data_IF_341997500233
#
_entry.id   IF_341997500233
#
_cell.length_a   1.000
_cell.length_b   1.000
_cell.length_c   1.000
_cell.angle_alpha   90.00
_cell.angle_beta   90.00
_cell.angle_gamma   90.00
#
_symmetry.space_group_name_H-M   'P 1'
#
loop_
_entity.id
_entity.type
_entity.pdbx_description
1 polymer ?
#
# COMPACT_ATOMS: atom_id res chain seq x y z
N UNK A 1 -34.37 -39.88 8.05
CA UNK A 1 -33.91 -38.99 6.41
C UNK A 1 -34.92 -39.03 6.40
N UNK A 2 -35.14 -37.18 6.45
CA UNK A 2 -36.62 -37.02 5.27
C UNK A 2 -35.48 -35.94 4.75
N UNK A 3 -35.70 -36.01 3.29
CA UNK A 3 -35.31 -35.35 1.86
C UNK A 3 -35.72 -33.16 2.02
N UNK A 4 -34.59 -32.69 1.44
CA UNK A 4 -34.82 -31.31 1.88
C UNK A 4 -34.68 -30.86 0.74
N UNK A 5 -36.12 -30.73 -0.27
CA UNK A 5 -36.79 -30.18 -1.18
C UNK A 5 -36.30 -28.41 -1.61
N UNK A 6 -35.89 -28.53 -2.57
CA UNK A 6 -35.56 -27.03 -3.42
C UNK A 6 -34.98 -25.71 -2.54
N UNK A 7 -33.89 -25.72 -2.75
CA UNK A 7 -33.08 -24.94 -3.00
C UNK A 7 -32.89 -24.30 -4.22
N UNK A 8 -33.31 -23.05 -4.80
CA UNK A 8 -33.64 -22.87 -5.88
C UNK A 8 -31.83 -22.66 -6.24
N UNK A 9 -31.82 -23.30 -7.14
CA UNK A 9 -30.52 -23.00 -8.58
C UNK A 9 -30.70 -22.01 -8.96
N UNK A 10 -29.82 -20.90 -8.16
CA UNK A 10 -29.99 -19.46 -9.44
C UNK A 10 -28.78 -20.02 -10.74
N UNK A 11 -29.69 -19.34 -11.59
CA UNK A 11 -29.17 -19.58 -13.09
C UNK A 11 -27.33 -19.47 -13.35
N UNK A 12 -26.84 -19.91 -13.73
CA UNK A 12 -25.24 -19.34 -14.02
C UNK A 12 -25.48 -18.23 -14.29
N UNK A 13 -25.27 -16.99 -13.67
CA UNK A 13 -24.80 -16.04 -14.17
C UNK A 13 -23.63 -15.96 -14.99
N UNK A 14 -22.95 -15.16 -15.92
CA UNK A 14 -22.11 -15.08 -16.59
C UNK A 14 -20.96 -14.39 -15.14
N UNK A 15 -19.75 -15.50 -14.90
CA UNK A 15 -19.12 -14.92 -14.24
C UNK A 15 -18.53 -13.32 -14.26
N UNK A 16 -19.05 -12.58 -13.62
CA UNK A 16 -18.56 -11.09 -14.07
C UNK A 16 -16.82 -11.25 -13.62
N UNK A 17 -16.27 -10.73 -14.41
CA UNK A 17 -14.69 -10.93 -13.61
C UNK A 17 -14.29 -9.96 -12.86
N UNK A 18 -13.71 -10.59 -11.71
CA UNK A 18 -13.89 -9.69 -10.39
C UNK A 18 -12.39 -8.60 -10.49
N UNK A 19 -12.84 -7.68 -9.97
CA UNK A 19 -11.70 -6.60 -10.09
C UNK A 19 -10.46 -6.47 -9.58
N UNK A 20 -10.25 -7.75 -8.89
CA UNK A 20 -9.16 -7.78 -8.02
C UNK A 20 -8.46 -9.66 -8.54
N UNK A 21 -7.16 -9.73 -7.90
CA UNK A 21 -6.89 -11.06 -7.92
C UNK A 21 -6.20 -11.49 -6.17
N UNK A 22 -5.46 -12.77 -6.33
CA UNK A 22 -4.86 -12.97 -4.84
C UNK A 22 -3.29 -13.31 -5.59
N UNK A 23 -2.08 -12.80 -4.57
CA UNK A 23 -1.06 -13.15 -4.57
C UNK A 23 -0.85 -14.40 -3.28
N UNK A 24 -0.84 -15.43 -4.08
CA UNK A 24 -0.54 -16.69 -3.07
C UNK A 24 0.17 -16.58 -1.91
N UNK A 25 -0.11 -17.29 -0.94
CA UNK A 25 1.05 -17.19 0.07
C UNK A 25 2.44 -18.50 -0.35
N UNK A 26 3.44 -18.62 -0.26
CA UNK A 26 4.18 -19.36 -0.77
C UNK A 26 4.59 -20.25 0.63
N UNK A 27 4.66 -21.47 1.01
CA UNK A 27 5.06 -22.15 1.74
C UNK A 27 6.24 -22.08 2.30
N UNK A 28 7.15 -21.42 1.73
CA UNK A 28 8.43 -21.03 2.08
C UNK A 28 8.96 -20.52 2.93
N UNK A 29 10.19 -20.66 3.31
CA UNK A 29 11.09 -20.52 4.54
C UNK A 29 10.70 -19.05 5.32
N UNK A 30 10.06 -18.44 6.59
CA UNK A 30 9.71 -17.54 6.96
C UNK A 30 11.20 -16.56 7.37
N UNK A 31 11.49 -15.57 6.79
CA UNK A 31 12.69 -14.44 7.09
C UNK A 31 12.42 -14.17 8.59
N UNK A 32 13.16 -13.95 9.44
CA UNK A 32 13.27 -13.89 10.80
C UNK A 32 14.27 -12.81 10.99
N UNK A 33 14.72 -11.30 12.30
CA UNK A 33 15.45 -11.12 12.26
C UNK A 33 15.18 -10.99 14.26
N UNK A 34 16.49 -10.82 14.57
CA UNK A 34 16.59 -10.69 15.86
C UNK A 34 16.60 -8.77 15.88
N UNK A 35 15.52 -8.02 16.83
CA UNK A 35 14.97 -6.67 17.73
C UNK A 35 16.57 -5.72 17.79
N UNK A 36 17.36 -6.82 18.43
CA UNK A 36 18.78 -5.89 18.54
C UNK A 36 19.71 -5.75 17.86
N UNK A 37 19.65 -6.56 16.20
CA UNK A 37 20.48 -6.28 15.45
C UNK A 37 20.13 -5.12 14.40
N UNK A 38 18.90 -4.39 14.32
CA UNK A 38 18.18 -3.34 13.40
C UNK A 38 17.71 -2.17 14.57
N UNK A 39 17.79 -2.53 16.14
CA UNK A 39 17.14 -1.66 17.04
C UNK A 39 17.55 -0.60 17.30
N UNK A 40 16.33 0.33 17.86
CA UNK A 40 16.51 2.03 17.66
C UNK A 40 17.72 3.06 18.81
N UNK A 41 18.07 1.63 19.42
CA UNK A 41 18.71 1.98 20.38
C UNK A 41 20.31 2.95 20.21
N UNK A 42 20.85 2.53 18.81
CA UNK A 42 21.94 2.82 18.30
C UNK A 42 21.77 2.94 16.77
N UNK A 43 22.09 4.06 15.85
CA UNK A 43 22.52 4.41 14.71
C UNK A 43 23.33 3.08 14.42
N UNK A 44 23.84 2.32 13.53
CA UNK A 44 24.67 1.54 13.08
C UNK A 44 25.60 1.42 12.04
N UNK A 45 26.32 1.76 11.49
CA UNK A 45 27.72 2.06 10.70
C UNK A 45 27.41 1.60 9.33
N UNK A 46 26.83 0.39 9.67
CA UNK A 46 26.92 -0.77 8.75
C UNK A 46 25.57 -1.02 7.70
N UNK A 47 25.09 0.07 8.62
CA UNK A 47 23.03 -0.26 7.92
C UNK A 47 22.71 1.41 7.48
N UNK A 48 22.43 1.85 6.92
CA UNK A 48 21.65 2.82 6.22
C UNK A 48 20.41 3.42 6.48
N UNK A 49 20.50 4.46 6.96
CA UNK A 49 19.45 5.65 7.50
C UNK A 49 19.22 7.32 6.51
N UNK A 50 18.39 7.23 6.48
CA UNK A 50 17.77 8.60 5.98
C UNK A 50 16.52 8.99 5.46
N UNK A 51 16.48 9.33 4.20
CA UNK A 51 15.02 9.56 3.30
C UNK A 51 14.51 9.76 2.07
N UNK A 52 13.44 9.03 1.75
CA UNK A 52 13.34 9.31 0.47
C UNK A 52 11.73 10.57 0.56
N UNK A 53 11.94 11.42 -0.66
CA UNK A 53 11.29 12.46 -1.23
C UNK A 53 10.41 11.53 -2.32
N UNK A 54 8.99 11.68 -1.99
CA UNK A 54 8.57 10.93 -2.79
C UNK A 54 7.16 12.07 -3.35
N UNK A 55 7.14 11.95 -4.73
CA UNK A 55 5.93 12.56 -5.46
C UNK A 55 4.59 11.19 -5.90
N UNK A 56 3.83 11.70 -5.70
CA UNK A 56 2.43 10.95 -6.13
C UNK A 56 1.29 10.99 -6.58
N UNK A 57 1.43 10.29 -8.02
CA UNK A 57 0.96 11.22 -9.21
C UNK A 57 -0.92 10.06 -9.35
N UNK A 58 -2.15 10.94 -9.26
CA UNK A 58 -2.73 10.42 -9.12
C UNK A 58 -3.67 10.13 -10.87
N UNK A 59 -3.82 9.08 -11.09
CA UNK A 59 -4.09 8.18 -12.03
C UNK A 59 -5.73 8.44 -12.34
N UNK A 60 -6.42 8.09 -11.43
CA UNK A 60 -7.66 7.85 -11.61
C UNK A 60 -8.54 8.19 -10.32
N UNK A 61 -9.54 8.80 -10.32
CA UNK A 61 -10.34 9.58 -8.70
C UNK A 61 -9.86 8.66 -7.83
N UNK A 62 -9.17 10.09 -6.53
CA UNK A 62 -8.75 9.05 -5.66
C UNK A 62 -9.40 10.12 -4.39
N UNK A 63 -10.39 8.94 -3.35
CA UNK A 63 -10.88 9.74 -2.40
C UNK A 63 -10.14 8.99 -1.08
N UNK A 64 -9.79 9.72 0.17
CA UNK A 64 -8.96 8.77 1.29
C UNK A 64 -9.97 9.36 2.39
N UNK A 65 -11.26 8.89 2.72
CA UNK A 65 -11.99 9.11 3.97
C UNK A 65 -11.10 9.32 5.07
N UNK A 66 -11.88 10.52 6.19
CA UNK A 66 -11.65 10.79 7.38
C UNK A 66 -12.65 9.73 8.44
N UNK A 67 -13.88 9.68 7.68
CA UNK A 67 -14.91 9.51 8.64
C UNK A 67 -15.77 10.08 9.15
N UNK A 68 -15.18 11.44 8.65
CA UNK A 68 -15.93 12.81 9.15
C UNK A 68 -17.11 12.64 7.86
N UNK A 69 -18.05 13.10 8.05
CA UNK A 69 -18.91 13.97 6.92
C UNK A 69 -19.00 15.31 7.80
N UNK A 70 -18.94 16.32 6.14
CA UNK A 70 -19.86 17.30 6.93
C UNK A 70 -20.82 17.89 5.47
N UNK A 71 -21.48 19.20 6.02
CA UNK A 71 -22.08 19.74 4.83
C UNK A 71 -21.51 20.35 3.65
N UNK A 72 -22.43 19.82 2.52
CA UNK A 72 -21.66 20.97 1.23
C UNK A 72 -21.84 22.18 1.40
N UNK A 73 -22.27 23.04 1.82
CA UNK A 73 -22.12 23.98 2.48
C UNK A 73 -20.75 24.82 2.54
N UNK A 74 -20.09 23.76 3.79
CA UNK A 74 -18.76 24.24 4.96
C UNK A 74 -17.68 23.73 3.65
N UNK A 75 -17.98 22.95 2.27
CA UNK A 75 -16.45 22.93 1.34
C UNK A 75 -17.33 23.51 -0.24
N UNK A 76 -18.23 24.54 -0.31
CA UNK A 76 -18.47 25.26 -1.25
C UNK A 76 -19.26 24.17 -2.02
N UNK A 77 -19.89 23.20 -1.68
CA UNK A 77 -20.80 22.61 -2.73
C UNK A 77 -22.57 22.46 -2.46
N UNK A 78 -23.26 22.38 -3.38
CA UNK A 78 -24.86 21.92 -3.20
C UNK A 78 -25.18 20.88 -2.71
N UNK A 79 -24.58 19.86 -2.28
CA UNK A 79 -24.56 18.42 -2.26
C UNK A 79 -24.98 18.39 -0.80
N UNK A 80 -25.60 18.36 0.37
CA UNK A 80 -25.51 18.27 1.46
C UNK A 80 -25.29 18.08 2.70
N UNK A 81 -24.32 16.80 2.39
CA UNK A 81 -23.82 16.28 3.15
C UNK A 81 -22.59 15.01 1.98
N UNK A 82 -21.28 15.63 2.87
CA UNK A 82 -20.11 14.89 1.59
C UNK A 82 -19.00 14.22 3.24
N UNK A 83 -18.79 13.29 2.03
CA UNK A 83 -17.44 12.40 3.12
C UNK A 83 -16.47 13.28 2.61
N UNK A 84 -15.36 13.70 3.35
CA UNK A 84 -14.24 14.33 2.98
C UNK A 84 -12.89 13.81 3.42
N UNK A 85 -11.83 14.29 2.49
CA UNK A 85 -10.74 14.07 2.74
C UNK A 85 -10.10 14.82 3.99
N UNK A 86 -8.44 14.80 4.55
CA UNK A 86 -7.94 15.71 5.51
C UNK A 86 -7.33 16.93 4.28
N UNK A 87 -7.56 18.01 5.26
CA UNK A 87 -7.47 19.09 4.62
C UNK A 87 -5.64 19.59 5.75
N UNK A 88 -4.88 20.37 4.81
CA UNK A 88 -3.73 21.07 5.76
C UNK A 88 -3.24 22.53 4.66
N UNK A 89 -3.43 23.50 5.87
CA UNK A 89 -3.08 24.90 4.53
C UNK A 89 -4.23 24.80 2.96
N UNK A 90 -5.35 24.59 2.99
CA UNK A 90 -6.08 24.38 2.32
C UNK A 90 -5.75 23.73 1.18
N UNK A 91 -4.88 22.54 1.15
CA UNK A 91 -4.21 21.24 0.19
C UNK A 91 -4.61 20.26 1.16
N UNK A 92 -5.11 19.27 0.21
CA UNK A 92 -5.74 18.01 0.31
C UNK A 92 -4.94 16.93 0.67
N UNK A 93 -4.77 16.32 1.97
CA UNK A 93 -3.58 15.43 2.47
C UNK A 93 -3.84 13.82 2.46
N UNK A 94 -2.85 12.85 2.44
CA UNK A 94 -2.99 11.38 2.61
C UNK A 94 -2.44 11.59 4.01
N UNK A 95 -2.95 10.74 4.84
CA UNK A 95 -2.53 10.43 6.29
C UNK A 95 -1.54 9.56 5.91
N UNK A 96 -0.31 9.72 6.68
CA UNK A 96 0.65 8.96 6.89
C UNK A 96 0.54 7.21 7.00
N UNK A 97 -0.24 7.07 7.64
CA UNK A 97 -0.85 5.74 8.11
C UNK A 97 -1.40 5.08 6.90
N UNK A 98 -2.44 5.95 5.80
CA UNK A 98 -3.14 4.92 4.64
C UNK A 98 -1.52 4.95 3.68
N UNK A 99 -0.79 5.30 3.66
CA UNK A 99 0.41 4.67 2.28
C UNK A 99 0.77 4.13 3.29
N UNK A 100 1.42 3.90 4.62
CA UNK A 100 2.11 2.66 5.06
C UNK A 100 1.09 1.75 4.83
N UNK A 101 -0.26 1.54 5.08
CA UNK A 101 -0.58 0.42 5.14
C UNK A 101 -1.05 -0.12 4.20
N UNK A 102 -1.06 0.25 2.69
CA UNK A 102 -1.29 0.02 1.11
C UNK A 102 0.61 -0.45 1.19
N UNK A 103 1.66 0.00 1.70
CA UNK A 103 2.68 -0.08 1.24
C UNK A 103 3.48 -1.78 1.98
N UNK A 104 2.47 -1.46 3.29
CA UNK A 104 2.90 -2.90 3.98
C UNK A 104 2.13 -3.71 3.67
N UNK A 105 1.21 -3.72 3.18
CA UNK A 105 0.18 -5.20 2.28
C UNK A 105 1.13 -5.42 1.21
N UNK A 106 2.06 -4.77 0.67
CA UNK A 106 2.95 -5.33 -1.08
C UNK A 106 4.02 -5.83 -0.39
N UNK A 107 4.33 -5.37 0.12
CA UNK A 107 5.71 -5.44 0.84
C UNK A 107 5.41 -6.88 2.10
N UNK A 108 4.30 -7.41 2.87
CA UNK A 108 4.15 -8.68 3.50
C UNK A 108 3.99 -9.35 2.66
N UNK A 109 3.46 -9.24 1.14
CA UNK A 109 3.26 -10.01 0.04
C UNK A 109 4.71 -10.53 -0.79
N UNK A 110 5.46 -9.48 -1.10
CA UNK A 110 6.51 -9.80 -1.96
C UNK A 110 7.71 -10.38 -0.63
N UNK A 111 7.29 -10.12 0.66
CA UNK A 111 8.54 -10.64 1.37
C UNK A 111 8.12 -12.23 2.52
N UNK A 112 6.77 -12.36 1.55
CA UNK A 112 6.24 -13.91 2.46
C UNK A 112 6.28 -13.37 4.14
N UNK A 113 5.93 -12.38 4.51
CA UNK A 113 5.66 -11.66 6.03
C UNK A 113 4.87 -12.48 6.24
N UNK A 114 4.29 -12.80 7.69
CA UNK A 114 3.16 -13.18 8.60
C UNK A 114 2.14 -11.59 8.29
N UNK A 115 1.01 -11.61 8.47
CA UNK A 115 0.21 -10.39 8.60
C UNK A 115 0.12 -9.91 9.65
N UNK A 116 0.39 -8.71 9.91
CA UNK A 116 0.49 -7.43 10.78
C UNK A 116 -1.19 -7.54 11.66
N UNK A 117 -2.00 -7.60 10.83
CA UNK A 117 -3.70 -7.53 11.61
C UNK A 117 -4.28 -8.73 10.82
N UNK A 118 -4.84 -9.24 11.44
CA UNK A 118 -5.89 -10.49 11.63
C UNK A 118 -7.44 -10.30 11.81
N UNK A 119 -8.67 -10.04 11.29
CA UNK A 119 -9.45 -10.24 12.31
C UNK A 119 -9.89 -11.16 12.45
N UNK A 120 -10.41 -11.31 13.57
CA UNK A 120 -10.58 -12.05 14.69
C UNK A 120 -11.16 -13.66 14.28
N UNK A 121 -12.49 -12.77 13.41
CA UNK A 121 -13.72 -13.75 12.86
C UNK A 121 -12.44 -15.16 11.63
N UNK A 122 -11.46 -14.42 11.25
CA UNK A 122 -11.26 -15.56 10.42
C UNK A 122 -9.64 -15.80 10.63
N UNK A 123 -9.00 -15.51 12.15
CA UNK A 123 -7.61 -16.42 12.58
C UNK A 123 -7.88 -17.80 12.46
N UNK A 124 -8.64 -18.35 12.62
CA UNK A 124 -8.83 -19.60 12.16
C UNK A 124 -8.58 -20.48 11.24
N UNK A 125 -9.14 -19.47 9.98
CA UNK A 125 -9.59 -19.87 8.52
C UNK A 125 -7.73 -19.21 7.73
N UNK A 126 -6.74 -19.13 8.70
CA UNK A 126 -5.72 -18.62 8.21
C UNK A 126 -4.12 -19.46 8.47
N UNK A 127 -3.28 -19.36 7.77
CA UNK A 127 -2.36 -20.85 7.63
C UNK A 127 -1.42 -20.15 9.23
N UNK A 128 -1.42 -20.87 10.14
CA UNK A 128 -0.38 -20.73 11.41
C UNK A 128 0.47 -20.18 11.27
N UNK A 129 1.70 -20.38 10.40
CA UNK A 129 2.84 -19.65 10.07
C UNK A 129 2.89 -18.13 9.55
N UNK A 130 1.70 -17.49 9.39
CA UNK A 130 1.21 -16.25 8.89
C UNK A 130 0.76 -15.75 9.71
N UNK A 131 0.49 -16.20 11.21
CA UNK A 131 0.10 -15.49 12.46
C UNK A 131 0.91 -14.04 12.94
N UNK A 132 0.46 -13.35 13.39
CA UNK A 132 1.28 -12.42 13.92
C UNK A 132 2.34 -13.12 15.19
N UNK A 133 3.47 -12.66 14.58
CA UNK A 133 4.38 -13.21 15.93
C UNK A 133 4.24 -12.58 16.99
N UNK A 134 4.27 -13.25 18.19
CA UNK A 134 4.88 -12.18 19.24
C UNK A 134 6.36 -11.93 19.68
N UNK A 135 6.82 -11.39 20.22
CA UNK A 135 8.21 -11.08 21.34
C UNK A 135 8.97 -10.74 20.13
N UNK A 136 9.79 -11.54 20.73
CA UNK A 136 11.27 -10.76 19.70
C UNK A 136 11.75 -11.43 18.68
N UNK A 137 10.75 -11.96 17.81
CA UNK A 137 11.10 -12.61 16.31
C UNK A 137 10.36 -11.65 15.11
N UNK A 138 11.02 -10.88 14.63
CA UNK A 138 11.01 -9.96 13.66
C UNK A 138 10.35 -10.38 11.93
N UNK A 139 9.87 -10.81 11.69
CA UNK A 139 9.84 -10.57 10.03
C UNK A 139 9.71 -9.82 9.48
N UNK A 140 10.38 -9.71 8.25
CA UNK A 140 10.87 -8.32 7.22
C UNK A 140 9.57 -7.09 7.42
N UNK A 141 8.39 -7.44 7.44
CA UNK A 141 7.25 -6.29 7.40
C UNK A 141 7.30 -5.67 8.79
N UNK A 142 7.18 -6.68 10.09
CA UNK A 142 7.21 -6.13 11.41
C UNK A 142 8.30 -5.79 11.47
N UNK A 143 9.62 -5.96 11.10
CA UNK A 143 10.78 -4.75 11.48
C UNK A 143 10.86 -3.68 10.69
N UNK A 144 10.31 -3.16 9.35
CA UNK A 144 9.98 -2.17 8.96
C UNK A 144 8.67 -1.29 9.47
N UNK A 145 8.16 -1.93 9.32
CA UNK A 145 6.60 -1.27 9.65
C UNK A 145 5.96 -1.16 11.05
N UNK A 146 6.87 -1.69 12.25
CA UNK A 146 6.49 -2.19 13.19
C UNK A 146 5.53 -3.45 13.59
N UNK A 147 5.11 -3.75 14.79
CA UNK A 147 4.77 -4.89 15.56
C UNK A 147 4.16 -4.35 16.66
N UNK A 148 3.55 -5.28 17.28
CA UNK A 148 3.33 -5.04 18.67
C UNK A 148 4.59 -5.71 19.66
N UNK A 149 4.68 -4.17 20.53
CA UNK A 149 5.78 -4.01 21.25
C UNK A 149 7.44 -3.49 20.56
N UNK A 150 7.58 -3.23 19.29
CA UNK A 150 8.19 -3.21 18.57
C UNK A 150 7.79 -1.85 17.32
N UNK A 151 8.45 -0.82 17.20
CA UNK A 151 7.93 0.20 16.61
C UNK A 151 9.01 0.08 15.24
N UNK A 152 8.20 0.46 14.50
CA UNK A 152 8.78 0.45 12.61
C UNK A 152 9.94 1.08 12.29
N UNK A 153 11.13 -0.01 12.22
CA UNK A 153 11.97 1.23 11.09
C UNK A 153 11.76 2.23 10.13
N UNK A 154 10.54 2.36 9.54
CA UNK A 154 10.24 3.52 8.72
C UNK A 154 8.64 4.40 9.05
N UNK A 155 9.01 5.73 8.96
CA UNK A 155 7.94 6.36 9.25
C UNK A 155 7.95 7.52 8.06
N UNK A 156 6.65 7.58 8.42
CA UNK A 156 5.76 7.69 6.58
C UNK A 156 5.01 9.52 7.30
N UNK A 157 5.63 10.29 6.51
CA UNK A 157 4.94 11.54 7.18
C UNK A 157 3.54 11.67 5.97
N UNK A 158 2.70 12.44 6.71
CA UNK A 158 1.12 12.88 5.60
C UNK A 158 1.33 13.30 4.12
N UNK A 159 1.25 12.58 3.29
CA UNK A 159 1.61 13.26 1.70
C UNK A 159 0.69 14.64 1.95
N UNK A 160 0.90 15.68 0.78
CA UNK A 160 0.59 17.48 0.46
C UNK A 160 0.29 17.42 -0.52
N UNK A 161 -0.81 17.58 -1.02
CA UNK A 161 -1.19 18.14 -2.28
C UNK A 161 -0.58 19.62 -3.00
N UNK A 162 -0.07 19.19 -4.02
CA UNK A 162 0.83 20.42 -4.63
C UNK A 162 -0.13 21.71 -5.68
N UNK A 163 -0.89 21.48 -4.91
CA UNK A 163 -1.93 22.52 -5.39
C UNK A 163 -3.33 22.51 -4.85
N UNK A 164 -3.99 23.72 -4.14
CA UNK A 164 -5.46 23.62 -3.94
C UNK A 164 -6.19 23.41 -5.18
N UNK A 165 -7.16 22.72 -4.48
CA UNK A 165 -8.18 21.56 -5.52
C UNK A 165 -8.98 20.23 -5.17
N UNK A 166 -9.93 20.69 -5.13
CA UNK A 166 -10.77 19.39 -4.84
C UNK A 166 -12.08 19.42 -5.43
N UNK A 167 -12.27 17.96 -5.73
CA UNK A 167 -13.99 18.53 -6.27
C UNK A 167 -14.53 17.53 -5.57
N UNK A 168 -16.20 17.72 -5.51
CA UNK A 168 -17.24 16.81 -5.10
C UNK A 168 -17.26 15.64 -6.40
N UNK A 169 -17.16 14.12 -5.98
CA UNK A 169 -17.77 13.40 -6.50
C UNK A 169 -18.70 12.46 -6.09
N UNK A 170 -19.33 11.56 -6.99
CA UNK A 170 -20.15 10.53 -6.65
C UNK A 170 -19.75 9.11 -6.55
N UNK A 171 -19.16 8.51 -5.61
CA UNK A 171 -18.58 7.12 -5.34
C UNK A 171 -20.04 6.03 -5.67
N UNK A 172 -19.99 5.37 -6.92
CA UNK A 172 -20.80 4.06 -6.45
C UNK A 172 -21.23 3.22 -5.30
N UNK A 173 -22.15 3.11 -4.99
CA UNK A 173 -22.64 2.28 -3.55
C UNK A 173 -22.01 0.64 -4.24
N UNK A 174 -21.49 0.22 -3.48
CA UNK A 174 -20.73 -1.29 -3.42
C UNK A 174 -21.44 -1.99 -2.39
N UNK A 175 -21.92 -3.73 -2.35
CA UNK A 175 -21.93 -4.47 -1.39
C UNK A 175 -20.82 -4.48 -0.52
N UNK A 176 -20.63 -4.84 0.20
CA UNK A 176 -19.65 -5.32 1.52
C UNK A 176 -19.83 -6.49 0.87
N UNK A 177 -18.20 -6.81 1.50
CA UNK A 177 -17.24 -8.12 1.06
C UNK A 177 -18.12 -9.14 1.56
N UNK A 178 -18.11 -10.35 0.80
CA UNK A 178 -18.85 -11.75 1.17
C UNK A 178 -18.03 -12.78 1.20
N UNK A 179 -17.10 -12.89 2.09
CA UNK A 179 -15.94 -13.90 1.90
C UNK A 179 -15.85 -15.20 2.42
N UNK A 180 -17.38 -15.64 3.03
CA UNK A 180 -17.68 -16.64 3.47
C UNK A 180 -18.56 -17.18 2.69
N UNK A 181 -18.81 -16.68 1.28
CA UNK A 181 -20.20 -17.07 0.25
C UNK A 181 -18.60 -17.56 -0.46
N UNK A 182 -17.56 -17.23 -0.81
CA UNK A 182 -16.50 -17.86 -1.70
C UNK A 182 -15.29 -18.23 -1.24
N UNK A 183 -15.69 -19.72 -2.10
CA UNK A 183 -14.90 -21.03 -1.97
C UNK A 183 -13.49 -20.44 -2.75
N UNK A 184 -13.50 -19.78 -3.49
CA UNK A 184 -12.06 -19.23 -4.31
C UNK A 184 -10.96 -18.45 -3.39
N UNK A 185 -11.36 -18.00 -1.96
CA UNK A 185 -10.86 -17.35 -1.21
C UNK A 185 -9.85 -18.43 -0.14
N UNK A 186 -10.44 -19.67 0.22
CA UNK A 186 -9.86 -20.73 0.80
C UNK A 186 -9.46 -22.04 0.12
N UNK A 187 -8.49 -22.80 0.16
CA UNK A 187 -8.26 -23.87 0.03
C UNK A 187 -8.13 -24.89 1.31
N UNK A 188 -8.46 -26.00 1.29
CA UNK A 188 -8.66 -26.46 2.88
C UNK A 188 -9.36 -26.17 4.06
N UNK A 189 -10.14 -24.92 3.68
CA UNK A 189 -10.44 -24.10 4.61
C UNK A 189 -9.41 -22.87 5.35
N UNK A 190 -8.31 -22.90 4.40
CA UNK A 190 -7.39 -22.07 5.35
C UNK A 190 -7.06 -21.13 3.75
N UNK A 191 -6.62 -19.76 4.00
CA UNK A 191 -6.89 -18.87 3.18
C UNK A 191 -5.64 -18.89 2.34
N UNK A 192 -5.91 -18.89 0.78
CA UNK A 192 -4.97 -19.45 0.04
C UNK A 192 -4.21 -17.87 -0.04
N UNK A 193 -4.11 -16.09 -0.14
CA UNK A 193 -3.41 -15.71 -0.30
C UNK A 193 -3.90 -14.11 -0.06
N UNK A 194 -3.23 -12.97 -0.18
CA UNK A 194 -3.56 -12.12 -0.48
C UNK A 194 -4.21 -10.86 -1.11
N UNK A 195 -5.08 -10.66 -1.37
CA UNK A 195 -6.35 -9.91 -2.18
C UNK A 195 -5.30 -8.63 -2.76
N UNK A 196 -5.24 -8.34 -4.03
CA UNK A 196 -4.93 -7.44 -4.45
C UNK A 196 -6.11 -6.35 -5.30
N UNK A 197 -6.59 -5.44 -5.68
CA UNK A 197 -7.35 -5.01 -6.39
C UNK A 197 -6.60 -4.09 -7.64
N UNK A 198 -7.11 -4.79 -8.87
CA UNK A 198 -6.54 -4.08 -10.60
C UNK A 198 -6.37 -2.65 -10.28
N UNK A 199 -5.98 -2.49 -11.32
CA UNK A 199 -5.71 -0.96 -11.76
C UNK A 199 -7.11 -1.03 -12.65
N UNK A 200 -7.18 0.15 -13.21
CA UNK A 200 -8.44 0.83 -14.36
C UNK A 200 -8.25 2.24 -14.81
N UNK A 201 -8.36 1.82 -16.11
CA UNK A 201 -8.07 2.88 -17.22
C UNK A 201 -9.12 4.24 -16.45
N UNK A 202 -9.81 4.13 -16.09
CA UNK A 202 -10.43 5.16 -15.21
C UNK A 202 -11.62 4.51 -14.27
N UNK A 203 -11.89 5.73 -13.03
CA UNK A 203 -13.16 5.24 -11.93
C UNK A 203 -14.39 5.29 -12.82
N UNK A 204 -15.30 4.47 -11.98
CA UNK A 204 -16.49 4.74 -12.44
C UNK A 204 -17.33 5.84 -11.77
N UNK A 205 -17.65 6.83 -12.21
CA UNK A 205 -18.32 7.59 -11.82
C UNK A 205 -20.12 7.42 -11.57
N UNK A 206 -20.25 7.82 -9.88
CA UNK A 206 -21.97 7.61 -9.75
C UNK A 206 -22.66 8.39 -10.66
N UNK A 207 -22.11 9.32 -11.44
CA UNK A 207 -22.60 10.46 -11.94
C UNK A 207 -23.42 11.62 -10.63
N UNK A 208 -24.55 11.73 -10.51
CA UNK A 208 -25.17 12.50 -9.71
C UNK A 208 -25.56 11.42 -8.25
N UNK A 209 -25.75 10.14 -8.86
CA UNK A 209 -25.74 8.77 -7.74
C UNK A 209 -24.36 8.28 -7.31
N UNK A 210 -25.18 7.67 -5.81
CA UNK A 210 -24.19 7.12 -5.09
C UNK A 210 -23.56 8.07 -3.65
N UNK A 211 -22.40 7.73 -3.07
CA UNK A 211 -22.00 8.61 -1.94
C UNK A 211 -21.14 9.73 -2.30
N UNK A 212 -21.55 11.02 -1.95
CA UNK A 212 -20.66 11.94 -2.53
C UNK A 212 -19.39 11.74 -1.31
N UNK A 213 -18.43 12.03 -2.34
CA UNK A 213 -17.46 12.22 -1.32
C UNK A 213 -16.19 13.25 -1.99
N UNK A 214 -15.24 14.07 -1.21
CA UNK A 214 -14.85 14.92 -1.47
C UNK A 214 -13.20 14.13 -2.20
N UNK A 215 -12.68 14.31 -3.47
CA UNK A 215 -11.55 13.52 -4.20
C UNK A 215 -11.15 15.13 -4.76
N UNK A 216 -10.09 13.83 -5.55
CA UNK A 216 -9.04 14.31 -6.83
C UNK A 216 -9.08 13.82 -8.01
N UNK A 217 -8.75 14.29 -8.77
CA UNK A 217 -8.80 13.30 -10.43
C UNK A 217 -7.59 13.49 -10.59
N UNK A 218 -7.41 12.80 -11.90
CA UNK A 218 -6.39 12.70 -12.99
C UNK A 218 -5.35 13.49 -12.75
N UNK A 219 -3.89 13.23 -12.27
CA UNK A 219 -3.21 14.42 -12.90
C UNK A 219 -2.65 14.93 -11.44
N UNK A 220 -3.79 15.06 -10.55
CA UNK A 220 -2.95 15.60 -9.13
C UNK A 220 -2.07 15.22 -8.62
N UNK A 221 -1.45 15.83 -7.83
CA UNK A 221 0.22 15.00 -7.51
C UNK A 221 -0.11 15.50 -5.80
N UNK A 222 0.76 14.79 -4.78
CA UNK A 222 1.06 14.78 -3.81
C UNK A 222 2.25 14.84 -3.69
N UNK A 223 3.14 15.15 -2.28
CA UNK A 223 4.32 15.09 -1.66
C UNK A 223 4.26 14.72 -0.47
N UNK A 224 5.41 13.89 -0.51
CA UNK A 224 5.53 13.24 1.01
C UNK A 224 7.07 12.81 0.90
N UNK A 225 7.29 12.46 2.10
CA UNK A 225 8.58 11.72 2.76
C UNK A 225 8.28 10.45 3.66
N UNK A 226 9.23 9.26 3.36
CA UNK A 226 9.53 8.36 4.00
C UNK A 226 11.04 8.49 4.72
N UNK A 227 11.00 8.56 6.18
CA UNK A 227 11.92 8.40 6.89
C UNK A 227 12.77 6.96 7.27
N UNK A 228 13.66 6.81 7.06
CA UNK A 228 13.96 5.40 7.66
C UNK A 228 15.55 5.24 8.52
N UNK A 229 15.44 4.26 9.15
CA UNK A 229 16.32 3.90 10.22
C UNK A 229 17.05 2.66 10.32
N UNK A 230 18.40 2.03 9.89
CA UNK A 230 19.06 1.19 10.16
C UNK A 230 18.35 -0.29 9.27
N UNK A 231 18.28 0.21 8.09
CA UNK A 231 17.90 -0.91 7.04
C UNK A 231 19.22 -1.28 6.28
N UNK A 232 19.21 -2.35 6.18
CA UNK A 232 19.81 -3.07 5.58
C UNK A 232 19.79 -2.93 3.64
N UNK A 233 20.71 -3.11 3.06
CA UNK A 233 20.83 -2.90 1.75
C UNK A 233 19.41 -3.66 0.55
N UNK A 234 19.33 -5.32 1.33
CA UNK A 234 18.32 -5.45 1.04
C UNK A 234 16.79 -5.27 1.27
N UNK A 235 16.91 -4.13 2.36
CA UNK A 235 15.60 -3.55 3.38
C UNK A 235 15.06 -2.55 2.32
N UNK A 236 15.92 -1.97 2.19
CA UNK A 236 16.06 -0.61 1.75
C UNK A 236 15.42 -0.87 -0.32
N UNK A 237 16.06 -1.97 -0.48
CA UNK A 237 15.35 -2.66 -2.12
C UNK A 237 14.44 -3.25 -1.96
N UNK A 238 13.89 -3.79 -0.96
CA UNK A 238 12.31 -4.52 -0.60
C UNK A 238 11.83 -3.49 -0.98
N UNK A 239 11.55 -2.17 0.16
CA UNK A 239 10.87 -0.84 0.12
C UNK A 239 10.89 -0.22 -1.01
N UNK A 240 11.74 -0.04 -1.87
CA UNK A 240 12.05 0.42 -2.94
C UNK A 240 10.88 -0.16 -4.56
N UNK A 241 11.13 -1.45 -4.20
CA UNK A 241 10.36 -2.47 -5.41
C UNK A 241 8.80 -2.29 -4.55
N UNK A 242 8.63 -2.58 -3.27
CA UNK A 242 7.28 -2.48 -2.81
C UNK A 242 6.73 -0.60 -3.45
N UNK A 243 7.71 0.04 -4.09
CA UNK A 243 7.11 1.41 -4.50
C UNK A 243 6.79 1.59 -5.79
N UNK A 244 6.98 0.00 -6.34
CA UNK A 244 7.36 -0.17 -7.97
C UNK A 244 8.19 0.65 -8.49
N UNK A 245 9.17 0.88 -7.97
CA UNK A 245 10.14 1.24 -8.40
C UNK A 245 11.12 0.55 -9.30
N UNK A 246 10.86 -0.75 -9.14
CA UNK A 246 11.65 -2.03 -9.64
C UNK A 246 11.74 -1.89 -11.52
N UNK A 247 12.67 -1.52 -12.19
CA UNK A 247 12.42 -1.52 -13.49
C UNK A 247 11.90 -2.63 -14.25
N UNK A 248 11.75 -3.87 -14.58
CA UNK A 248 11.78 -4.98 -15.16
C UNK A 248 10.18 -5.42 -14.03
N UNK A 249 9.55 -4.52 -13.02
CA UNK A 249 8.55 -5.03 -12.10
C UNK A 249 7.59 -3.72 -12.19
N UNK A 250 7.71 -3.04 -12.60
CA UNK A 250 6.94 -1.48 -12.47
C UNK A 250 5.36 -1.62 -12.33
N UNK A 251 4.84 -1.41 -11.24
CA UNK A 251 3.57 -0.72 -10.93
C UNK A 251 2.95 0.18 -10.37
N UNK A 252 2.02 0.52 -10.19
CA UNK A 252 0.93 1.38 -9.65
C UNK A 252 0.63 0.96 -8.08
N UNK A 253 0.28 2.02 -7.19
CA UNK A 253 -0.37 1.43 -5.64
C UNK A 253 -1.62 1.75 -5.81
N UNK A 254 -2.81 0.86 -5.40
CA UNK A 254 -4.05 0.90 -4.82
C UNK A 254 -4.44 1.38 -3.61
N UNK A 255 -4.86 2.99 -3.33
CA UNK A 255 -4.94 3.70 -2.14
C UNK A 255 -6.38 4.12 -1.79
N UNK A 256 -6.92 4.39 -0.78
CA UNK A 256 -7.81 5.11 -0.73
C UNK A 256 -9.26 4.27 -0.89
N UNK A 257 -10.59 4.76 -0.94
CA UNK A 257 -11.99 3.84 -0.58
C UNK A 257 -12.22 3.91 -2.25
N UNK A 258 -13.07 2.75 -2.44
CA UNK A 258 -13.43 2.83 -3.93
C UNK A 258 -12.66 1.65 -5.15
N UNK A 259 -11.66 0.79 -4.75
CA UNK A 259 -11.03 0.29 -5.52
C UNK A 259 -11.51 -0.99 -5.86
N UNK A 260 -13.28 -1.40 -5.99
CA UNK A 260 -13.68 -2.14 -7.03
C UNK A 260 -13.91 -1.60 -8.27
N UNK A 261 -14.41 -0.27 -8.01
CA UNK A 261 -15.03 0.90 -9.15
C UNK A 261 -13.67 1.35 -9.53
N UNK A 262 -12.70 1.39 -9.90
CA UNK A 262 -11.19 1.82 -10.27
C UNK A 262 -10.50 3.14 -9.33
N UNK A 263 -11.11 3.14 -8.34
CA UNK A 263 -10.21 4.73 -7.81
C UNK A 263 -9.18 4.36 -6.99
N UNK A 264 -8.51 5.42 -7.09
CA UNK A 264 -6.90 5.81 -6.29
C UNK A 264 -5.94 4.66 -7.09
N UNK A 265 -5.75 4.77 -7.89
CA UNK A 265 -4.72 4.74 -9.00
C UNK A 265 -3.66 5.55 -8.67
N UNK A 266 -2.13 5.33 -8.17
CA UNK A 266 -1.45 6.13 -7.83
C UNK A 266 -0.26 5.93 -7.95
N UNK A 267 0.44 6.43 -9.12
CA UNK A 267 2.10 6.08 -9.37
C UNK A 267 3.01 7.10 -8.36
N UNK A 268 4.18 6.23 -8.31
CA UNK A 268 4.69 6.68 -6.97
C UNK A 268 6.32 6.90 -7.81
N UNK A 269 6.47 8.08 -7.37
CA UNK A 269 8.03 8.74 -7.96
C UNK A 269 8.92 8.50 -6.94
N UNK A 270 10.07 8.42 -7.22
CA UNK A 270 10.94 8.54 -5.63
C UNK A 270 12.29 9.85 -6.47
N UNK A 271 12.34 11.19 -5.95
CA UNK A 271 12.09 11.70 -6.57
C UNK A 271 13.61 12.40 -5.72
N UNK A 272 13.95 12.03 -4.28
CA UNK A 272 15.48 12.48 -3.95
C UNK A 272 15.52 11.16 -2.76
N UNK A 273 17.06 10.69 -2.95
CA UNK A 273 17.55 10.06 -1.76
C UNK A 273 17.83 10.82 -0.82
N UNK A 274 17.97 11.16 0.23
CA UNK A 274 18.67 11.63 1.39
C UNK A 274 19.83 10.76 2.37
N UNK A 275 21.04 9.86 2.20
CA UNK A 275 22.04 9.39 2.59
C UNK A 275 22.36 10.06 3.73
N UNK A 276 22.45 9.56 5.24
CA UNK A 276 23.46 10.34 6.17
C UNK A 276 24.33 9.20 6.61
N UNK A 277 25.57 9.41 6.03
CA UNK A 277 27.17 8.61 6.41
C UNK A 277 27.42 8.72 7.43
N UNK A 278 27.45 10.00 8.26
CA UNK A 278 27.98 9.68 9.29
C UNK A 278 26.81 10.71 10.57
N UNK A 279 26.01 10.10 10.86
CA UNK A 279 25.05 11.08 11.70
C UNK A 279 26.19 11.63 13.09
N UNK A 280 27.05 10.79 13.58
CA UNK A 280 27.46 11.77 14.67
C UNK A 280 28.07 13.05 13.85
N UNK A 281 29.27 12.91 13.03
CA UNK A 281 29.31 13.97 12.46
C UNK A 281 28.56 15.46 12.18
N UNK A 282 27.03 14.71 11.76
CA UNK A 282 25.92 15.83 11.64
C UNK A 282 25.85 16.48 12.72
N UNK A 283 25.77 15.72 14.31
CA UNK A 283 25.46 16.19 15.78
C UNK A 283 26.33 17.11 16.09
N UNK A 284 27.64 16.92 15.68
CA UNK A 284 28.77 17.39 16.10
C UNK A 284 28.79 18.76 15.82
N UNK A 285 28.08 19.27 14.56
CA UNK A 285 28.07 20.51 14.20
C UNK A 285 27.09 21.17 14.02
N UNK A 286 27.17 22.43 14.03
CA UNK A 286 26.10 23.45 13.84
C UNK A 286 25.65 23.60 12.29
N UNK A 287 27.46 23.05 11.49
CA UNK A 287 27.22 23.24 10.17
C UNK A 287 25.87 22.10 9.52
N UNK A 288 25.27 22.46 8.63
CA UNK A 288 25.07 21.52 8.00
C UNK A 288 26.45 20.54 6.81
N UNK A 289 26.66 18.98 7.88
CA UNK A 289 27.03 18.67 6.84
C UNK A 289 26.07 18.00 5.70
N UNK A 290 27.07 18.22 4.14
CA UNK A 290 26.07 18.35 3.01
C UNK A 290 25.34 17.04 3.05
N UNK A 291 24.25 16.42 3.93
CA UNK A 291 23.54 15.62 3.41
C UNK A 291 23.71 15.16 2.16
N UNK A 292 23.99 14.05 1.76
CA UNK A 292 23.86 13.38 0.24
C UNK A 292 22.68 13.36 -0.29
N UNK A 293 22.23 14.43 -0.80
CA UNK A 293 20.63 14.53 -1.47
C UNK A 293 20.93 13.73 -2.83
N UNK A 294 20.95 12.85 -3.14
CA UNK A 294 20.97 11.87 -4.12
C UNK A 294 19.72 12.47 -5.04
N UNK A 295 19.79 12.48 -6.31
CA UNK A 295 19.29 12.57 -7.45
C UNK A 295 19.78 12.34 -8.75
N UNK A 296 18.60 12.29 -10.37
CA UNK A 296 18.91 11.81 -11.09
C UNK A 296 19.84 10.78 -11.35
N UNK A 297 20.73 10.97 -12.09
CA UNK A 297 21.69 9.66 -12.57
C UNK A 297 22.46 8.82 -10.97
N UNK A 298 22.36 9.66 -10.26
CA UNK A 298 23.14 8.91 -8.80
C UNK A 298 21.93 8.26 -7.84
N UNK A 299 20.83 8.77 -7.77
CA UNK A 299 19.88 8.12 -7.43
C UNK A 299 19.34 7.02 -8.23
N UNK A 300 19.39 6.63 -9.37
CA UNK A 300 18.64 5.61 -10.26
C UNK A 300 19.93 4.90 -10.19
N UNK A 301 21.35 4.43 -10.34
CA UNK A 301 22.44 3.78 -10.01
C UNK A 301 22.31 3.15 -8.18
N UNK A 302 21.96 4.58 -7.43
CA UNK A 302 22.04 3.88 -5.47
C UNK A 302 20.68 3.27 -5.91
N UNK A 303 19.17 3.49 -5.95
CA UNK A 303 18.18 2.43 -6.32
C UNK A 303 18.83 0.99 -6.61
N UNK A 304 19.45 1.58 -8.04
CA UNK A 304 19.43 -0.04 -8.51
C UNK A 304 19.88 -0.70 -7.72
N UNK A 305 21.49 -0.79 -6.80
CA UNK A 305 22.10 -1.37 -6.31
C UNK A 305 21.05 -1.74 -5.39
N UNK A 306 20.04 -0.90 -4.23
CA UNK A 306 19.00 -1.88 -3.53
C UNK A 306 18.17 -2.91 -3.51
N UNK A 307 17.61 -2.30 -4.91
CA UNK A 307 16.93 -3.91 -5.35
C UNK A 307 17.51 -4.56 -6.20
N UNK A 308 19.10 -4.66 -6.46
CA UNK A 308 19.35 -6.08 -6.92
C UNK A 308 20.12 -6.86 -5.75
N UNK A 309 20.29 -5.76 -4.65
CA UNK A 309 20.31 -6.31 -3.09
C UNK A 309 19.59 -7.32 -2.25
N UNK A 310 18.16 -7.03 -2.92
CA UNK A 310 16.93 -7.51 -1.98
C UNK A 310 16.42 -8.52 -3.05
N UNK A 311 16.63 -8.73 -4.25
CA UNK A 311 16.86 -9.71 -5.33
C UNK A 311 17.77 -10.75 -5.02
N UNK A 312 19.15 -10.93 -4.68
CA UNK A 312 20.16 -11.66 -4.96
C UNK A 312 19.95 -12.28 -3.09
N UNK A 313 20.22 -11.46 -2.38
CA UNK A 313 19.38 -12.11 -0.84
C UNK A 313 18.22 -12.85 -0.65
N UNK A 314 17.28 -12.92 -2.15
CA UNK A 314 16.10 -13.62 -2.33
C UNK A 314 15.32 -13.04 -1.10
N UNK A 315 14.90 -11.92 -0.38
CA UNK A 315 13.80 -11.15 0.24
C UNK A 315 12.92 -10.69 -0.06
N UNK A 316 13.25 -10.25 -1.47
CA UNK A 316 11.74 -10.60 -2.97
C UNK A 316 11.57 -11.50 -3.14
N UNK A 317 10.51 -12.50 -2.84
CA UNK A 317 10.38 -13.75 -3.44
C UNK A 317 9.35 -13.36 -5.20
N UNK A 318 10.28 -13.73 -6.25
CA UNK A 318 10.34 -13.42 -7.57
C UNK A 318 8.23 -14.28 -8.04
N UNK A 319 8.51 -15.33 -7.39
CA UNK A 319 7.25 -15.64 -8.11
C UNK A 319 5.84 -14.57 -7.42
N UNK A 320 5.73 -14.23 -6.18
CA UNK A 320 5.03 -13.19 -5.51
C UNK A 320 5.41 -11.86 -6.34
N UNK A 321 6.40 -11.31 -6.57
CA UNK A 321 6.73 -9.89 -7.49
C UNK A 321 6.20 -10.15 -8.87
N UNK A 322 6.60 -11.36 -9.45
CA UNK A 322 5.99 -11.46 -11.03
C UNK A 322 4.19 -11.37 -10.83
N UNK A 323 3.44 -12.08 -10.05
CA UNK A 323 2.13 -11.89 -10.06
C UNK A 323 1.66 -10.52 -9.42
N UNK A 324 2.26 -10.15 -8.56
CA UNK A 324 2.02 -8.47 -7.89
C UNK A 324 1.91 -7.66 -8.84
N UNK A 325 3.15 -7.73 -9.68
CA UNK A 325 3.11 -6.71 -10.84
C UNK A 325 2.60 -6.63 -11.73
N UNK A 326 1.60 -7.90 -12.34
CA UNK A 326 0.86 -8.48 -13.47
C UNK A 326 -0.66 -7.84 -12.30
N UNK A 327 -0.95 -8.03 -11.43
CA UNK A 327 -2.12 -7.55 -10.93
C UNK A 327 -2.08 -6.03 -10.53
N UNK A 328 -0.61 -5.48 -10.24
CA UNK A 328 -1.00 -3.65 -10.28
C UNK A 328 0.26 -3.17 -11.22
N UNK A 329 -0.12 -3.38 -12.57
CA UNK A 329 0.37 -3.25 -13.93
C UNK A 329 -0.44 -1.60 -13.93
N UNK A 330 0.14 -0.99 -14.34
CA UNK A 330 0.02 0.36 -14.64
C UNK A 330 1.28 0.71 -15.94
N UNK A 331 0.86 1.64 -17.26
CA UNK A 331 -0.80 1.52 -17.81
C UNK A 331 -1.50 0.50 -17.86
N UNK A 332 -2.78 0.28 -17.59
CA UNK A 332 -3.75 -0.96 -18.17
C UNK A 332 -4.76 -0.47 -19.22
N UNK A 333 -5.44 -1.61 -19.46
CA UNK A 333 -6.48 -1.67 -20.57
C UNK A 333 -7.93 -2.08 -19.46
N UNK A 334 -7.67 -2.39 -18.49
CA UNK A 334 -8.85 -2.87 -17.72
C UNK A 334 -9.41 -1.68 -17.81
N UNK A 335 -10.99 -1.76 -18.02
CA UNK A 335 -11.88 -1.12 -17.63
C UNK A 335 -12.47 -1.54 -15.97
N UNK A 336 -13.25 -0.07 -15.32
CA UNK A 336 -13.92 -0.54 -13.92
C UNK A 336 -14.80 -1.05 -14.45
N UNK A 337 -15.50 -2.39 -13.36
CA UNK A 337 -16.53 -3.10 -13.70
C UNK A 337 -18.11 -2.05 -13.14
N UNK A 338 -18.84 -2.01 -14.20
CA UNK A 338 -20.31 -1.14 -14.15
C UNK A 338 -21.10 -2.08 -13.19
N UNK A 339 -21.77 -1.12 -12.65
CA UNK A 339 -22.88 -2.16 -11.38
C UNK A 339 -22.84 -2.02 -9.78
N UNK A 340 -23.62 -2.31 -9.19
CA UNK A 340 -23.36 -3.01 -7.62
C UNK A 340 -22.95 -3.85 -7.84
N UNK A 341 -21.71 -4.35 -6.91
CA UNK A 341 -21.01 -5.43 -6.80
C UNK A 341 -20.43 -5.59 -5.13
#
# INVERSE_FOLDING_TARGET
>A
MPENKDRPQYPNQPVNPKPYSVVEFDGSKLQRYRPMDYGHNKYRDNLFHGSFSLQLKVQTALHVSTGVVVMGKDVGSKVPLIKTMQTSQDKLTIPGSSLKGALRSIFEALTNSPLGVITGKYKSKMPVRLLPSKGEDLNPASLLFGAMSWQGLVHFKDAVGTSPGTQVGFMPSMYSPQPDKRVAYFINGLAVGRKFYYHAVAAVSGGDRGVPVQQVGKNYSFKTSIQFRNLSEAHLGALLISLGQDPDYPFAIKLGAGKPVGFGTVVVEVTHLECRDNLKSRYQSYRSDQSHKLEGEALRKRMEVAMQAAHQTQLVNKRALESLARILQWPTDREALRGNY
#
